data_IF_712118347771
#
_entry.id   IF_712118347771
#
_cell.length_a   1.000
_cell.length_b   1.000
_cell.length_c   1.000
_cell.angle_alpha   90.00
_cell.angle_beta   90.00
_cell.angle_gamma   90.00
#
_symmetry.space_group_name_H-M   'P 1'
#
loop_
_entity.id
_entity.type
_entity.pdbx_description
1 polymer ?
#
# COMPACT_ATOMS: atom_id res chain seq x y z
N UNK A 1 11.71 9.44 24.40
CA UNK A 1 12.15 9.72 23.29
C UNK A 1 13.02 8.39 22.42
N UNK A 2 12.72 8.33 21.40
CA UNK A 2 13.33 7.37 20.67
C UNK A 2 14.88 7.89 20.07
N UNK A 3 15.91 6.98 20.38
CA UNK A 3 17.20 8.20 20.34
C UNK A 3 17.43 7.60 18.84
N UNK A 4 18.80 8.27 18.41
CA UNK A 4 19.61 8.06 16.99
C UNK A 4 20.10 6.81 17.33
N UNK A 5 19.66 5.81 16.33
CA UNK A 5 20.43 4.27 16.19
C UNK A 5 21.96 4.38 16.32
N UNK A 6 22.54 3.38 16.86
CA UNK A 6 24.19 3.59 17.32
C UNK A 6 24.36 3.21 15.91
N UNK A 7 26.01 4.07 14.99
CA UNK A 7 26.57 4.74 14.85
C UNK A 7 26.36 3.02 13.78
N UNK A 8 26.59 2.67 12.58
CA UNK A 8 26.34 1.77 12.20
C UNK A 8 25.85 0.60 12.33
N UNK A 9 24.15 0.82 12.83
CA UNK A 9 23.25 0.11 12.94
C UNK A 9 22.63 0.54 11.32
N UNK A 10 22.08 -0.60 11.10
CA UNK A 10 20.66 -0.77 10.02
C UNK A 10 19.88 0.85 10.55
N UNK A 11 19.61 0.69 10.87
CA UNK A 11 18.33 1.92 11.26
C UNK A 11 18.80 3.44 10.68
N UNK A 12 20.16 4.09 11.59
CA UNK A 12 21.19 5.00 11.04
C UNK A 12 21.49 4.84 9.09
N UNK A 13 21.68 3.93 9.07
CA UNK A 13 22.02 4.02 7.35
C UNK A 13 20.70 4.05 6.26
N UNK A 14 20.06 3.54 6.96
CA UNK A 14 18.28 3.91 6.38
C UNK A 14 17.90 5.13 6.94
N UNK A 15 17.88 5.66 7.32
CA UNK A 15 17.54 7.29 7.82
C UNK A 15 18.65 7.87 7.12
N UNK A 16 19.56 7.63 7.01
CA UNK A 16 20.73 8.48 5.97
C UNK A 16 20.63 8.38 4.94
N UNK A 17 20.05 7.41 3.97
CA UNK A 17 20.08 7.57 2.81
C UNK A 17 18.37 7.99 2.33
N UNK A 18 17.41 7.84 3.76
CA UNK A 18 15.84 8.69 3.73
C UNK A 18 16.71 10.32 3.45
N UNK A 19 17.67 10.51 4.73
CA UNK A 19 17.76 12.04 4.77
C UNK A 19 18.42 12.84 3.26
N UNK A 20 19.23 11.88 2.59
CA UNK A 20 19.99 12.25 1.55
C UNK A 20 18.87 11.93 0.64
N UNK A 21 17.89 11.46 0.34
CA UNK A 21 16.38 10.92 -0.72
C UNK A 21 16.01 12.28 -0.49
N UNK A 22 15.85 12.99 0.71
CA UNK A 22 14.84 14.11 0.93
C UNK A 22 15.36 15.43 0.91
N UNK A 23 16.74 15.48 1.05
CA UNK A 23 17.51 16.86 0.75
C UNK A 23 17.46 17.20 -0.29
N UNK A 24 17.22 16.50 -1.41
CA UNK A 24 17.03 16.80 -3.07
C UNK A 24 15.58 16.75 -3.56
N UNK A 25 14.65 16.26 -3.00
CA UNK A 25 13.45 17.06 -2.78
C UNK A 25 13.12 18.14 -2.67
N UNK A 26 12.60 18.99 -3.76
CA UNK A 26 11.56 20.19 -4.05
C UNK A 26 10.55 20.20 -3.33
N UNK A 27 10.33 20.96 -2.28
CA UNK A 27 9.11 21.47 -1.19
C UNK A 27 8.40 22.43 -2.07
N UNK A 28 7.64 22.78 -2.42
CA UNK A 28 6.84 23.96 -2.99
C UNK A 28 6.32 24.95 -1.47
N UNK A 29 6.60 25.88 -1.65
CA UNK A 29 6.81 26.80 -0.12
C UNK A 29 5.35 27.23 0.05
N UNK A 30 4.37 27.10 -0.92
CA UNK A 30 2.81 27.56 -0.91
C UNK A 30 2.51 26.23 0.17
N UNK A 31 2.78 25.06 -0.20
CA UNK A 31 2.17 23.68 0.45
C UNK A 31 2.56 23.38 1.68
N UNK A 32 2.44 24.19 2.78
CA UNK A 32 2.87 23.39 4.11
C UNK A 32 1.27 22.48 4.25
N UNK A 33 2.08 21.31 5.28
CA UNK A 33 1.27 20.60 5.42
C UNK A 33 -0.32 20.78 5.79
N UNK A 34 -1.35 20.82 5.11
CA UNK A 34 -2.68 21.15 5.94
C UNK A 34 -2.42 20.39 7.07
N UNK A 35 -3.29 21.40 7.99
CA UNK A 35 -3.84 21.11 9.37
C UNK A 35 -4.44 20.27 8.98
N UNK A 36 -4.49 19.05 10.04
CA UNK A 36 -5.41 17.98 9.79
C UNK A 36 -6.59 18.22 10.58
N UNK A 37 -8.03 17.60 9.71
CA UNK A 37 -9.26 18.63 10.05
C UNK A 37 -9.52 18.62 11.38
N UNK A 38 -10.08 19.30 12.06
CA UNK A 38 -9.93 19.11 13.40
C UNK A 38 -10.63 17.82 13.61
N UNK A 39 -10.15 16.86 14.13
CA UNK A 39 -11.12 15.63 15.02
C UNK A 39 -12.62 16.29 15.77
N UNK A 40 -13.39 15.97 15.63
CA UNK A 40 -14.88 16.86 16.79
C UNK A 40 -14.04 16.16 18.29
N UNK A 41 -14.14 17.19 19.24
CA UNK A 41 -14.46 17.45 21.02
C UNK A 41 -14.52 15.89 21.09
N UNK A 42 -13.09 15.25 21.51
CA UNK A 42 -13.20 13.75 22.04
C UNK A 42 -13.64 12.91 21.11
N UNK A 43 -13.35 13.13 19.86
CA UNK A 43 -13.02 11.88 19.16
C UNK A 43 -11.34 11.18 19.30
N UNK A 44 -11.31 9.70 18.83
CA UNK A 44 -10.10 9.10 18.89
C UNK A 44 -8.86 9.65 17.88
N UNK A 45 -7.71 10.41 18.55
CA UNK A 45 -7.04 10.73 17.12
C UNK A 45 -6.41 8.60 16.41
N UNK A 46 -5.94 9.12 15.17
CA UNK A 46 -5.76 8.24 14.16
C UNK A 46 -5.17 6.72 15.18
N UNK A 47 -3.85 7.08 15.72
CA UNK A 47 -2.94 6.19 16.74
C UNK A 47 -3.79 5.82 18.00
N UNK A 48 -4.56 6.35 18.59
CA UNK A 48 -5.67 5.68 19.80
C UNK A 48 -6.77 4.94 18.69
N UNK A 49 -7.07 5.22 17.65
CA UNK A 49 -7.99 3.99 17.17
C UNK A 49 -7.26 2.93 16.86
N UNK A 50 -6.15 2.71 16.42
CA UNK A 50 -5.29 2.09 15.95
C UNK A 50 -4.89 1.02 16.98
N UNK A 51 -4.58 1.60 18.36
CA UNK A 51 -4.63 0.98 19.69
C UNK A 51 -5.85 -0.07 20.13
N UNK A 52 -6.80 0.71 19.57
CA UNK A 52 -8.10 0.13 20.16
C UNK A 52 -8.41 -1.32 19.22
N UNK A 53 -8.58 -0.99 18.15
CA UNK A 53 -8.34 -2.12 17.09
C UNK A 53 -7.54 -3.11 17.10
N UNK A 54 -6.10 -2.59 17.17
CA UNK A 54 -5.11 -3.68 17.94
C UNK A 54 -5.12 -4.78 19.11
N UNK A 55 -6.37 -4.24 20.33
CA UNK A 55 -6.42 -4.31 21.51
C UNK A 55 -7.75 -5.62 21.27
N UNK A 56 -9.10 -5.03 20.09
CA UNK A 56 -9.85 -6.06 19.61
C UNK A 56 -9.72 -6.85 19.06
N UNK A 57 -8.46 -7.10 18.09
CA UNK A 57 -7.86 -8.15 17.09
C UNK A 57 -6.40 -8.55 17.80
N UNK A 58 -6.11 -8.53 18.84
CA UNK A 58 -5.63 -9.18 19.27
C UNK A 58 -4.87 -10.65 18.89
N UNK A 59 -5.76 -11.55 19.41
CA UNK A 59 -5.94 -13.23 18.64
C UNK A 59 -5.73 -13.12 17.09
N UNK A 60 -5.98 -12.88 16.55
CA UNK A 60 -6.17 -12.25 15.06
C UNK A 60 -4.50 -12.21 14.98
N UNK A 61 -3.68 -10.93 15.70
CA UNK A 61 -2.55 -10.35 15.18
C UNK A 61 -1.82 -11.26 15.78
N UNK A 62 -1.89 -11.69 16.70
CA UNK A 62 -0.79 -13.14 16.97
C UNK A 62 -1.20 -14.86 16.50
N UNK A 63 -2.02 -15.06 15.66
CA UNK A 63 -2.25 -16.07 14.81
C UNK A 63 -1.93 -15.31 13.74
N UNK A 64 -1.57 -14.58 13.11
CA UNK A 64 -1.09 -13.82 11.70
C UNK A 64 0.61 -13.93 12.03
N UNK A 65 0.70 -13.48 13.52
CA UNK A 65 2.68 -12.79 13.64
C UNK A 65 3.35 -14.76 13.50
N UNK A 66 1.84 -15.63 14.31
CA UNK A 66 2.54 -17.19 14.35
C UNK A 66 2.71 -17.84 13.07
N UNK A 67 2.33 -17.32 12.02
CA UNK A 67 1.87 -17.69 10.93
C UNK A 67 2.74 -17.68 10.18
N UNK A 68 3.23 -16.26 9.90
CA UNK A 68 4.56 -15.62 9.05
C UNK A 68 3.62 -14.92 8.19
N UNK A 69 2.43 -14.32 8.28
CA UNK A 69 1.30 -14.20 7.52
C UNK A 69 1.79 -14.62 6.13
N UNK A 70 1.55 -15.46 6.16
CA UNK A 70 1.43 -16.91 5.27
C UNK A 70 -0.14 -17.23 5.08
N UNK A 71 -0.32 -17.60 3.68
CA UNK A 71 -2.05 -18.25 3.36
C UNK A 71 -1.90 -19.06 3.28
N UNK A 72 -2.72 -20.50 3.63
CA UNK A 72 -1.90 -21.68 2.92
C UNK A 72 -3.22 -21.66 1.64
N UNK A 73 -3.26 -21.51 0.59
CA UNK A 73 -3.94 -21.79 -0.08
C UNK A 73 -5.46 -21.05 -0.41
N UNK A 74 -6.42 -20.97 1.02
CA UNK A 74 -7.76 -19.96 1.03
C UNK A 74 -7.15 -18.68 1.85
N UNK A 75 -8.11 -17.62 1.84
CA UNK A 75 -7.76 -16.54 2.62
C UNK A 75 -7.59 -16.46 3.58
N UNK A 76 -6.53 -15.91 5.12
CA UNK A 76 -6.62 -16.27 6.16
C UNK A 76 -7.37 -15.07 6.42
N UNK A 77 -8.62 -14.71 7.31
CA UNK A 77 -8.65 -13.76 7.90
C UNK A 77 -8.20 -13.01 8.92
N UNK A 78 -7.17 -13.58 9.72
CA UNK A 78 -6.19 -13.31 10.66
C UNK A 78 -5.39 -12.57 9.55
N UNK A 79 -4.93 -13.22 8.84
CA UNK A 79 -4.04 -12.03 7.88
C UNK A 79 -4.41 -10.98 7.33
N UNK A 80 -5.54 -11.45 6.72
CA UNK A 80 -5.98 -9.65 6.57
C UNK A 80 -6.47 -8.39 7.11
N UNK A 81 -6.21 -8.91 8.47
CA UNK A 81 -6.40 -7.84 9.50
C UNK A 81 -5.05 -7.34 10.07
N UNK A 82 -4.05 -8.02 10.04
CA UNK A 82 -2.93 -7.45 10.60
C UNK A 82 -2.50 -6.66 9.53
N UNK A 83 -2.48 -7.20 8.14
CA UNK A 83 -2.36 -6.23 7.22
C UNK A 83 -3.10 -5.46 6.62
N UNK A 84 -4.29 -5.42 6.84
CA UNK A 84 -5.15 -4.10 6.95
C UNK A 84 -4.30 -3.08 8.02
N UNK A 85 -4.14 -3.83 9.09
CA UNK A 85 -3.41 -2.48 10.29
C UNK A 85 -2.09 -2.11 9.49
N UNK A 86 -1.32 -2.73 9.06
CA UNK A 86 0.02 -2.25 8.33
C UNK A 86 -0.24 -1.03 7.65
N UNK A 87 -1.45 -1.13 6.48
CA UNK A 87 -1.79 -0.19 5.78
C UNK A 87 -2.01 1.01 6.19
N UNK A 88 -2.94 0.68 7.17
CA UNK A 88 -3.93 1.90 7.78
C UNK A 88 -2.63 2.74 9.02
N UNK A 89 -1.26 2.03 9.57
CA UNK A 89 -0.36 2.63 10.16
C UNK A 89 0.11 3.27 9.64
N UNK A 90 0.28 3.17 8.19
CA UNK A 90 1.15 4.16 7.48
C UNK A 90 0.85 5.89 7.14
N UNK A 91 -0.40 5.82 7.83
CA UNK A 91 -1.00 7.13 7.91
C UNK A 91 -0.37 7.13 9.12
N UNK A 92 0.09 7.19 10.28
CA UNK A 92 0.49 7.63 11.32
C UNK A 92 1.71 8.47 11.18
N UNK A 93 2.10 8.65 10.02
CA UNK A 93 3.61 9.23 9.66
C UNK A 93 3.27 10.58 10.23
N UNK A 94 4.18 11.46 10.68
CA UNK A 94 3.85 12.94 11.04
C UNK A 94 4.72 13.72 10.05
N UNK A 95 3.69 14.04 8.89
CA UNK A 95 4.10 14.85 7.32
C UNK A 95 5.01 16.16 7.70
N UNK A 96 4.62 16.77 8.96
CA UNK A 96 5.09 17.97 9.08
C UNK A 96 6.50 18.19 9.79
N UNK A 97 6.98 16.71 10.25
CA UNK A 97 7.95 16.77 11.20
C UNK A 97 8.86 16.30 9.97
N UNK A 98 8.57 15.19 8.68
CA UNK A 98 9.48 15.14 8.03
C UNK A 98 9.54 16.31 6.95
N UNK A 99 8.72 17.41 6.87
CA UNK A 99 9.26 18.40 6.02
C UNK A 99 10.23 19.58 7.04
N UNK A 100 9.96 19.59 8.31
CA UNK A 100 11.00 19.95 9.24
C UNK A 100 12.20 19.54 8.76
N UNK A 101 12.60 18.54 8.88
CA UNK A 101 13.69 17.11 9.01
C UNK A 101 14.49 17.46 7.63
N UNK A 102 13.66 18.08 6.45
CA UNK A 102 14.33 18.60 5.09
C UNK A 102 14.48 19.45 5.20
N UNK A 103 14.06 20.35 5.87
CA UNK A 103 14.60 22.20 6.13
C UNK A 103 15.89 21.84 7.12
N UNK A 104 15.85 20.95 8.21
CA UNK A 104 16.91 21.34 8.96
C UNK A 104 18.24 20.63 8.16
N UNK A 105 17.47 19.34 7.18
CA UNK A 105 19.04 18.73 6.33
C UNK A 105 19.79 19.66 5.50
N UNK A 106 18.66 20.37 4.91
CA UNK A 106 19.36 21.70 3.79
C UNK A 106 20.19 22.54 4.13
N UNK A 107 20.10 22.92 5.76
CA UNK A 107 21.78 23.63 6.32
C UNK A 107 22.74 23.10 6.38
N UNK A 108 23.32 21.64 5.65
CA UNK A 108 24.22 21.53 5.34
C UNK A 108 25.45 21.50 6.41
N UNK A 109 24.98 21.22 7.84
CA UNK A 109 25.41 21.49 9.12
C UNK A 109 25.59 20.17 9.46
N UNK A 110 26.55 19.64 10.25
CA UNK A 110 26.52 18.20 11.20
C UNK A 110 25.25 18.10 12.41
N UNK A 111 24.92 19.65 12.66
CA UNK A 111 24.02 19.88 13.70
C UNK A 111 22.24 19.82 13.42
N UNK A 112 22.37 20.13 11.95
CA UNK A 112 21.15 20.13 11.14
C UNK A 112 21.11 18.65 10.57
N UNK A 113 22.05 18.33 10.70
CA UNK A 113 21.91 16.44 10.30
C UNK A 113 20.93 15.52 11.51
N UNK A 114 22.01 15.81 12.36
CA UNK A 114 21.52 15.10 13.53
C UNK A 114 20.09 15.69 13.74
N UNK A 115 20.06 17.03 14.15
CA UNK A 115 18.22 17.51 14.25
C UNK A 115 17.14 16.61 13.35
N UNK A 116 17.76 16.67 11.82
CA UNK A 116 16.91 16.22 10.63
C UNK A 116 16.86 14.73 10.92
N UNK A 117 17.87 13.97 11.05
CA UNK A 117 17.57 12.34 11.77
C UNK A 117 16.76 11.69 13.28
N UNK A 118 17.00 13.02 13.78
CA UNK A 118 15.77 12.87 15.30
C UNK A 118 14.69 13.24 14.29
N UNK A 119 14.41 14.19 13.54
CA UNK A 119 12.91 14.08 13.26
C UNK A 119 12.06 13.67 12.59
N UNK A 120 12.91 13.05 11.58
CA UNK A 120 12.50 12.05 10.89
C UNK A 120 12.27 10.47 12.03
N UNK A 121 13.31 10.42 12.85
CA UNK A 121 12.95 9.32 14.27
C UNK A 121 11.04 9.63 14.41
N UNK A 122 11.13 11.08 15.32
CA UNK A 122 9.91 11.29 16.14
C UNK A 122 8.98 11.41 14.46
N UNK A 123 8.97 11.25 13.64
CA UNK A 123 7.90 11.41 12.33
C UNK A 123 7.46 9.54 12.46
N UNK A 124 7.78 8.94 12.66
CA UNK A 124 8.16 7.25 12.75
C UNK A 124 7.44 6.69 13.68
N UNK A 125 7.72 7.82 14.65
CA UNK A 125 7.45 7.11 16.62
C UNK A 125 6.24 6.27 16.66
N UNK A 126 4.95 7.26 16.12
CA UNK A 126 3.34 6.23 16.09
C UNK A 126 3.44 5.00 15.58
N UNK A 127 4.43 4.76 14.61
CA UNK A 127 4.28 3.66 13.43
C UNK A 127 4.91 2.73 14.31
N UNK A 128 5.71 3.18 15.18
CA UNK A 128 6.82 1.84 15.71
C UNK A 128 6.31 1.29 17.35
N UNK A 129 5.46 2.55 17.60
CA UNK A 129 4.47 1.95 18.98
C UNK A 129 3.59 0.84 18.20
N UNK A 130 2.75 1.47 17.61
CA UNK A 130 1.50 0.19 17.25
C UNK A 130 2.32 -1.24 16.61
N UNK A 131 3.52 -1.09 15.69
CA UNK A 131 4.19 -2.10 15.45
C UNK A 131 5.06 -3.29 16.75
N UNK A 132 5.00 -2.05 17.45
CA UNK A 132 5.69 -3.12 18.80
C UNK A 132 4.54 -3.94 19.67
N UNK A 133 3.40 -3.06 19.54
CA UNK A 133 1.76 -3.77 20.04
C UNK A 133 1.84 -4.80 19.60
N UNK A 134 1.68 -5.17 18.27
CA UNK A 134 2.21 -6.20 17.06
C UNK A 134 2.75 -7.40 17.41
N UNK A 135 3.89 -7.08 18.38
CA UNK A 135 5.03 -7.82 18.32
C UNK A 135 6.46 -7.71 17.05
N UNK A 136 6.14 -6.31 16.59
CA UNK A 136 6.81 -6.39 15.48
C UNK A 136 7.79 -5.12 15.44
N UNK A 137 8.59 -4.84 14.53
CA UNK A 137 9.29 -3.59 14.55
C UNK A 137 9.16 -2.82 12.87
N UNK A 138 9.19 -1.41 13.10
CA UNK A 138 8.94 -1.22 11.64
C UNK A 138 9.85 0.16 11.34
N UNK A 139 10.39 0.24 10.11
CA UNK A 139 11.13 1.37 9.44
C UNK A 139 10.25 1.41 7.66
N UNK A 140 11.02 3.07 7.53
CA UNK A 140 10.29 3.40 6.33
C UNK A 140 11.14 2.69 5.14
N UNK A 141 10.70 2.13 3.95
CA UNK A 141 11.69 1.88 2.82
C UNK A 141 11.47 2.49 1.73
N UNK A 142 10.61 3.48 1.59
CA UNK A 142 10.34 4.45 0.46
C UNK A 142 9.87 5.80 1.44
N UNK A 143 10.26 6.91 0.93
CA UNK A 143 9.12 8.02 1.21
C UNK A 143 9.53 9.51 0.21
N UNK A 144 8.64 9.25 -0.56
CA UNK A 144 8.24 10.66 -1.63
C UNK A 144 7.32 11.19 -1.32
N UNK A 145 7.51 12.51 -0.82
CA UNK A 145 6.89 13.60 -0.51
C UNK A 145 5.76 14.64 -1.22
N UNK A 146 6.27 14.16 -2.32
CA UNK A 146 5.74 14.75 -3.76
C UNK A 146 6.08 14.93 -4.81
N UNK A 147 5.45 15.06 -5.80
CA UNK A 147 5.47 15.55 -7.64
C UNK A 147 5.90 14.18 -8.52
N UNK A 148 5.14 13.44 -8.91
CA UNK A 148 5.11 12.79 -9.97
C UNK A 148 6.50 13.17 -10.94
N UNK A 149 7.31 12.37 -11.47
CA UNK A 149 8.38 12.98 -12.59
C UNK A 149 7.96 14.03 -13.48
N UNK A 150 6.71 14.16 -14.50
CA UNK A 150 6.02 14.92 -14.65
C UNK A 150 5.73 16.56 -14.13
N UNK A 151 6.05 16.94 -12.83
CA UNK A 151 5.86 18.05 -12.36
C UNK A 151 4.69 18.11 -11.86
N UNK A 152 3.39 17.17 -11.92
CA UNK A 152 2.11 17.58 -11.44
C UNK A 152 1.62 17.51 -10.17
N UNK A 153 1.31 18.39 -9.55
CA UNK A 153 1.56 19.13 -7.92
C UNK A 153 0.31 18.13 -7.25
N UNK A 154 -0.18 17.39 -7.59
CA UNK A 154 -1.37 16.23 -7.37
C UNK A 154 -0.81 14.83 -7.12
N UNK A 155 -0.04 14.67 -7.52
CA UNK A 155 0.45 12.99 -7.55
C UNK A 155 1.91 12.74 -6.33
N UNK A 156 1.45 12.29 -4.84
CA UNK A 156 1.78 11.73 -4.35
C UNK A 156 2.86 10.81 -4.86
N UNK A 157 3.92 11.10 -4.76
CA UNK A 157 5.05 9.31 -4.60
C UNK A 157 4.86 8.20 -3.25
N UNK A 158 5.00 7.05 -3.60
CA UNK A 158 5.11 5.83 -2.65
C UNK A 158 5.49 6.50 -1.39
N UNK A 159 4.73 6.27 -0.63
CA UNK A 159 5.26 6.22 1.34
C UNK A 159 5.15 4.57 1.63
N UNK A 160 6.30 3.73 1.60
CA UNK A 160 6.31 2.37 1.79
C UNK A 160 7.07 2.43 2.91
N UNK A 161 6.96 1.65 4.02
CA UNK A 161 7.76 0.92 5.35
C UNK A 161 7.51 -0.80 4.96
N UNK A 162 8.50 -1.21 5.97
CA UNK A 162 8.55 -2.53 6.11
C UNK A 162 8.10 -2.93 8.08
N UNK A 163 7.29 -3.43 8.27
CA UNK A 163 6.90 -4.51 9.88
C UNK A 163 7.63 -6.15 9.50
N UNK A 164 8.26 -5.95 10.47
CA UNK A 164 8.90 -7.42 10.46
C UNK A 164 9.03 -8.14 12.07
N UNK A 165 8.94 -9.10 11.95
CA UNK A 165 9.10 -10.21 12.81
C UNK A 165 10.20 -9.85 14.06
N UNK A 166 10.10 -9.79 15.37
CA UNK A 166 11.34 -10.12 16.71
C UNK A 166 11.37 -11.14 16.63
N UNK A 167 10.98 -11.82 15.81
CA UNK A 167 11.15 -13.38 16.43
C UNK A 167 11.83 -14.18 15.02
N UNK A 168 13.66 -14.08 14.73
CA UNK A 168 14.69 -14.52 13.85
C UNK A 168 14.46 -15.90 12.99
N UNK A 169 13.74 -16.88 14.58
CA UNK A 169 13.13 -18.07 13.83
C UNK A 169 12.02 -18.30 13.25
N UNK A 170 10.85 -17.38 13.39
CA UNK A 170 9.56 -17.33 12.06
C UNK A 170 9.40 -15.52 11.68
N UNK A 171 10.81 -15.59 10.71
CA UNK A 171 11.33 -13.87 10.42
C UNK A 171 10.11 -14.08 9.20
N UNK A 172 9.74 -12.80 9.11
CA UNK A 172 8.71 -12.38 7.78
C UNK A 172 8.87 -10.80 8.15
N UNK A 173 8.68 -10.06 6.59
CA UNK A 173 8.33 -8.58 6.31
C UNK A 173 7.23 -8.47 5.60
N UNK A 174 6.37 -7.73 6.21
CA UNK A 174 5.28 -6.96 5.89
C UNK A 174 5.70 -5.44 4.70
N UNK A 175 5.77 -5.40 3.49
CA UNK A 175 5.86 -3.93 2.93
C UNK A 175 4.48 -3.38 2.76
N UNK A 176 4.60 -2.30 3.19
CA UNK A 176 3.25 -1.55 3.46
C UNK A 176 3.16 -0.64 2.52
N UNK A 177 2.30 -0.19 1.72
CA UNK A 177 2.13 0.90 1.46
C UNK A 177 0.91 1.87 1.78
N UNK A 178 1.41 3.65 1.90
CA UNK A 178 0.22 4.36 2.41
C UNK A 178 -0.58 4.60 1.19
N UNK A 179 -1.61 4.70 1.45
CA UNK A 179 -2.68 5.09 0.97
C UNK A 179 -3.10 6.79 0.34
N UNK A 180 -3.95 7.79 0.09
CA UNK A 180 -4.17 8.95 -0.32
C UNK A 180 -4.58 9.21 1.06
N UNK A 181 -4.75 10.30 1.56
CA UNK A 181 -4.98 11.18 2.55
C UNK A 181 -6.67 11.67 2.14
N UNK A 182 -7.38 11.01 3.11
CA UNK A 182 -9.31 11.19 2.69
C UNK A 182 -9.68 12.86 2.16
N UNK A 183 -8.75 13.55 1.86
CA UNK A 183 -9.44 14.60 1.45
C UNK A 183 -9.05 15.24 0.06
N UNK A 184 -7.52 14.71 -0.36
CA UNK A 184 -7.24 14.37 -1.90
C UNK A 184 -7.51 13.47 -2.77
N UNK A 185 -8.14 13.00 -2.15
CA UNK A 185 -8.28 11.34 -3.28
C UNK A 185 -9.70 11.61 -4.50
N UNK A 186 -10.13 13.10 -4.18
CA UNK A 186 -10.98 13.17 -5.53
C UNK A 186 -10.46 13.92 -6.48
N UNK A 187 -9.40 14.78 -6.07
CA UNK A 187 -8.60 15.29 -6.96
C UNK A 187 -7.51 14.28 -7.67
N UNK A 188 -7.03 12.65 -6.81
CA UNK A 188 -6.23 12.05 -7.14
C UNK A 188 -6.72 11.17 -8.30
N UNK A 189 -7.77 11.22 -8.27
CA UNK A 189 -8.84 10.10 -9.20
C UNK A 189 -9.71 10.99 -10.20
N UNK A 190 -9.85 12.37 -10.04
CA UNK A 190 -9.81 13.30 -11.44
C UNK A 190 -8.63 13.50 -12.01
N UNK A 191 -7.57 13.78 -11.35
CA UNK A 191 -6.27 14.43 -12.26
C UNK A 191 -4.95 13.09 -12.56
N UNK A 192 -5.60 12.15 -12.22
CA UNK A 192 -5.11 10.67 -12.39
C UNK A 192 -5.67 10.29 -13.37
N UNK A 193 -5.26 10.98 -14.75
CA UNK A 193 -5.76 10.79 -16.59
C UNK A 193 -5.93 9.35 -15.98
N UNK A 194 -7.31 8.96 -16.71
CA UNK A 194 -7.34 7.21 -16.38
C UNK A 194 -7.24 6.82 -18.16
N UNK A 195 -6.22 7.47 -18.20
CA UNK A 195 -5.64 7.12 -19.84
C UNK A 195 -4.49 5.57 -19.33
N UNK A 196 -4.80 4.89 -20.18
CA UNK A 196 -4.25 3.47 -19.85
C UNK A 196 -2.82 3.94 -21.44
N UNK A 197 -1.60 3.27 -20.58
CA UNK A 197 -0.83 3.52 -21.25
C UNK A 197 -0.14 1.44 -21.82
N UNK A 198 0.44 1.43 -22.56
CA UNK A 198 1.77 0.18 -22.08
C UNK A 198 2.63 0.43 -20.98
N UNK A 199 3.21 -0.87 -20.22
CA UNK A 199 4.22 -0.82 -19.63
C UNK A 199 5.15 -0.88 -20.25
N UNK A 200 6.40 0.05 -20.66
CA UNK A 200 7.86 -0.04 -20.73
C UNK A 200 8.43 -1.20 -21.08
N UNK A 201 9.25 -1.61 -22.15
CA UNK A 201 9.78 -2.87 -22.16
C UNK A 201 9.26 -4.39 -21.73
N UNK A 202 9.88 -5.08 -20.75
CA UNK A 202 9.81 -5.85 -19.78
C UNK A 202 8.86 -6.01 -18.55
N UNK A 203 8.95 -4.43 -18.22
CA UNK A 203 8.20 -4.23 -16.77
C UNK A 203 6.66 -4.71 -16.84
N UNK A 204 6.09 -5.38 -15.78
CA UNK A 204 4.33 -5.64 -15.84
C UNK A 204 4.59 -6.39 -16.92
N UNK A 205 5.20 -7.41 -17.25
CA UNK A 205 4.81 -7.67 -18.78
C UNK A 205 4.53 -7.04 -20.06
N UNK A 206 5.21 -5.74 -20.08
CA UNK A 206 4.79 -4.83 -20.96
C UNK A 206 2.87 -4.71 -21.31
N UNK A 207 2.22 -5.02 -20.26
CA UNK A 207 0.81 -4.91 -19.83
C UNK A 207 0.13 -3.64 -19.96
N UNK A 208 -0.97 -3.23 -20.71
CA UNK A 208 -1.58 -2.05 -20.34
C UNK A 208 -2.32 -1.46 -18.72
N UNK A 209 -1.39 -0.53 -18.47
CA UNK A 209 -1.31 0.51 -17.00
C UNK A 209 -2.05 1.12 -16.83
N UNK A 210 -2.74 1.58 -15.67
CA UNK A 210 -3.04 2.82 -15.46
C UNK A 210 -1.93 4.28 -15.33
N UNK A 211 -1.56 5.01 -16.53
CA UNK A 211 -0.40 6.14 -16.60
C UNK A 211 0.22 6.58 -15.15
N UNK A 212 -1.24 6.83 -14.54
CA UNK A 212 -0.77 7.87 -13.15
C UNK A 212 -0.07 6.74 -12.38
N UNK A 213 -0.58 5.45 -12.09
CA UNK A 213 0.17 4.51 -10.84
C UNK A 213 1.83 4.41 -11.90
N UNK A 214 1.22 3.66 -13.16
CA UNK A 214 2.99 3.24 -13.57
C UNK A 214 4.08 4.24 -13.29
N UNK A 215 3.56 5.70 -13.89
CA UNK A 215 4.34 6.94 -13.94
C UNK A 215 4.75 7.11 -12.68
N UNK A 216 3.84 6.57 -11.38
CA UNK A 216 4.78 6.92 -9.96
C UNK A 216 5.35 5.87 -9.74
N UNK A 217 5.48 4.22 -10.10
CA UNK A 217 5.85 3.13 -9.85
C UNK A 217 7.73 3.11 -10.24
N UNK A 218 6.91 3.43 -11.33
CA UNK A 218 8.30 3.19 -12.55
C UNK A 218 8.81 4.07 -13.24
N UNK A 219 8.74 5.12 -13.41
CA UNK A 219 9.60 6.45 -13.45
C UNK A 219 10.27 6.89 -13.04
N UNK A 220 11.14 7.31 -13.23
CA UNK A 220 12.36 8.32 -12.83
C UNK A 220 11.67 9.64 -12.07
N UNK A 221 12.00 9.72 -10.83
CA UNK A 221 11.57 10.95 -9.91
C UNK A 221 12.83 11.71 -10.25
N UNK A 222 12.92 13.05 -11.08
CA UNK A 222 13.92 14.03 -11.25
C UNK A 222 15.36 14.01 -10.10
N UNK A 223 14.26 13.97 -8.38
CA UNK A 223 15.47 14.00 -7.61
C UNK A 223 16.04 12.85 -6.81
N UNK A 224 15.84 12.03 -7.09
CA UNK A 224 15.64 10.59 -6.62
C UNK A 224 16.78 9.81 -7.69
N UNK A 225 16.30 10.51 -8.95
CA UNK A 225 17.42 9.80 -9.83
C UNK A 225 17.59 8.12 -10.09
N UNK A 226 16.60 7.50 -9.81
CA UNK A 226 16.04 6.50 -9.78
C UNK A 226 14.44 6.16 -9.74
N UNK A 227 13.59 5.42 -10.56
CA UNK A 227 11.92 4.67 -10.03
C UNK A 227 12.02 4.47 -8.36
N UNK A 228 10.73 4.34 -8.09
CA UNK A 228 10.69 4.48 -6.40
C UNK A 228 10.61 2.97 -6.21
N UNK A 229 10.46 2.39 -7.28
CA UNK A 229 10.47 0.64 -7.39
C UNK A 229 11.72 0.08 -7.37
N UNK A 230 12.78 0.62 -7.93
CA UNK A 230 14.09 0.19 -7.98
C UNK A 230 14.91 1.14 -6.56
N UNK A 231 14.43 2.28 -5.90
CA UNK A 231 14.74 2.33 -4.87
C UNK A 231 14.02 1.01 -3.78
N UNK A 232 13.10 0.87 -3.37
CA UNK A 232 12.00 0.16 -2.83
C UNK A 232 13.44 -1.62 -2.84
N UNK A 233 13.46 -1.79 -4.18
CA UNK A 233 14.78 -3.18 -4.16
C UNK A 233 15.98 -2.87 -3.44
N UNK A 234 16.51 -2.05 -3.73
CA UNK A 234 17.50 -1.56 -2.47
C UNK A 234 17.72 -1.33 -1.54
N UNK A 235 16.62 -0.93 -1.26
CA UNK A 235 16.31 -1.35 0.19
C UNK A 235 15.48 -2.40 1.16
N UNK A 236 14.56 -2.59 0.68
CA UNK A 236 14.76 -4.12 0.64
C UNK A 236 16.63 -5.31 0.45
N UNK A 237 16.95 -5.67 -0.01
CA UNK A 237 18.79 -5.56 -0.30
C UNK A 237 19.58 -5.28 0.63
N UNK A 238 19.64 -3.85 1.20
CA UNK A 238 20.56 -3.26 2.39
C UNK A 238 19.58 -3.74 3.77
N UNK A 239 17.88 -3.81 3.72
CA UNK A 239 17.91 -4.91 4.96
C UNK A 239 17.79 -5.69 5.20
N UNK A 240 17.87 -6.73 4.13
CA UNK A 240 18.45 -8.21 4.12
C UNK A 240 19.78 -8.15 4.23
N UNK A 241 20.45 -6.96 3.90
CA UNK A 241 22.41 -7.79 4.76
C UNK A 241 22.09 -7.51 6.33
N UNK A 242 21.67 -7.30 6.81
CA UNK A 242 21.61 -6.18 8.03
C UNK A 242 20.47 -7.40 9.21
N UNK A 243 19.48 -7.85 8.79
CA UNK A 243 18.35 -8.47 8.96
C UNK A 243 19.05 -10.03 9.36
N UNK A 244 20.18 -10.05 10.21
CA UNK A 244 20.60 -11.92 10.86
C UNK A 244 19.43 -12.85 10.88
N UNK A 245 19.02 -13.70 10.26
CA UNK A 245 18.72 -15.07 10.36
C UNK A 245 19.14 -16.02 10.39
N UNK A 246 18.83 -17.50 11.16
CA UNK A 246 19.43 -18.59 10.66
C UNK A 246 19.19 -19.00 9.19
N UNK A 247 20.51 -19.96 9.18
CA UNK A 247 20.62 -20.22 7.04
C UNK A 247 19.71 -21.37 7.11
N UNK A 248 19.16 -22.01 7.73
CA UNK A 248 17.75 -22.81 7.78
C UNK A 248 16.59 -22.31 7.45
N UNK A 249 16.69 -20.89 7.35
CA UNK A 249 15.08 -20.12 7.79
C UNK A 249 14.84 -19.24 6.84
N UNK A 250 13.48 -19.51 6.36
CA UNK A 250 13.12 -18.75 4.99
C UNK A 250 12.72 -17.45 5.66
N UNK A 251 12.62 -16.17 5.03
CA UNK A 251 12.07 -15.03 5.08
C UNK A 251 10.94 -14.85 4.27
N UNK A 252 9.80 -14.76 4.52
CA UNK A 252 8.56 -14.56 3.72
C UNK A 252 7.97 -13.36 4.02
N UNK A 253 7.87 -12.45 2.59
CA UNK A 253 7.61 -11.34 2.39
C UNK A 253 6.50 -11.67 1.75
N UNK A 254 5.56 -10.40 2.61
CA UNK A 254 3.85 -10.43 2.34
C UNK A 254 4.16 -8.56 1.82
N UNK A 255 3.31 -8.09 0.66
CA UNK A 255 3.07 -6.39 0.50
C UNK A 255 1.09 -6.66 0.86
N UNK A 256 1.55 -5.42 1.31
CA UNK A 256 0.11 -4.72 1.32
C UNK A 256 -0.59 -3.56 1.17
N UNK A 257 -1.43 -2.89 1.08
CA UNK A 257 -1.89 -1.48 1.16
C UNK A 257 -3.22 -1.00 0.93
N UNK A 258 -3.83 -0.17 1.49
CA UNK A 258 -5.43 0.61 0.91
C UNK A 258 -5.63 1.55 0.58
N UNK A 259 -6.59 1.54 -0.48
CA UNK A 259 -6.53 2.62 -1.49
C UNK A 259 -5.57 2.54 -2.52
N UNK A 260 -5.08 3.91 -2.65
CA UNK A 260 -3.64 3.96 -3.88
C UNK A 260 -2.55 3.40 -3.34
N UNK A 261 -2.65 2.90 -1.81
CA UNK A 261 -1.61 1.87 -1.24
C UNK A 261 -1.93 0.48 -2.23
N UNK A 262 -3.20 0.18 -2.38
CA UNK A 262 -3.08 -1.04 -2.59
C UNK A 262 -3.01 -1.33 -4.20
N UNK A 263 -3.40 -0.28 -4.95
CA UNK A 263 -2.68 0.22 -6.36
C UNK A 263 -1.13 -0.28 -6.19
N UNK A 264 -0.55 0.25 -5.54
CA UNK A 264 1.55 0.55 -5.62
C UNK A 264 1.38 -0.80 -4.67
N UNK A 265 1.00 -1.27 -4.00
CA UNK A 265 1.24 -2.70 -3.38
C UNK A 265 0.59 -3.92 -4.42
N UNK A 266 -0.09 -4.03 -5.42
CA UNK A 266 -0.17 -4.20 -6.23
C UNK A 266 0.74 -4.63 -7.85
N UNK A 267 0.94 -2.96 -8.04
CA UNK A 267 2.03 -2.88 -9.52
C UNK A 267 3.26 -3.65 -8.37
N UNK A 268 3.83 -2.92 -7.10
CA UNK A 268 5.18 -3.73 -6.57
C UNK A 268 5.08 -5.13 -6.71
N UNK A 269 3.88 -6.11 -6.09
CA UNK A 269 3.56 -7.50 -5.76
C UNK A 269 4.08 -7.86 -7.66
N UNK A 270 3.39 -7.48 -8.45
CA UNK A 270 3.26 -8.00 -9.86
C UNK A 270 5.12 -7.83 -10.50
N UNK A 271 5.24 -6.75 -10.12
CA UNK A 271 6.91 -6.72 -11.13
C UNK A 271 7.87 -7.41 -10.21
N UNK A 272 7.75 -7.86 -8.50
CA UNK A 272 8.22 -8.79 -7.60
C UNK A 272 8.23 -10.14 -8.31
N UNK A 273 6.98 -10.84 -8.26
CA UNK A 273 6.37 -11.93 -9.06
C UNK A 273 6.89 -12.14 -10.28
N UNK A 274 7.39 -10.91 -11.22
CA UNK A 274 7.56 -11.39 -12.30
C UNK A 274 9.32 -11.24 -12.74
N UNK A 275 10.00 -10.70 -12.01
CA UNK A 275 11.93 -10.97 -11.32
C UNK A 275 11.90 -12.07 -10.86
N UNK A 276 11.14 -12.89 -9.95
CA UNK A 276 10.69 -13.75 -9.04
C UNK A 276 11.03 -15.15 -9.46
N UNK A 277 10.18 -14.73 -10.67
CA UNK A 277 9.48 -16.50 -12.01
C UNK A 277 10.04 -16.27 -12.59
N UNK A 278 11.06 -15.18 -13.36
CA UNK A 278 11.23 -15.27 -14.63
C UNK A 278 12.48 -16.83 -14.66
N UNK A 279 11.91 -18.33 -15.36
CA UNK A 279 10.96 -17.88 -15.97
C UNK A 279 9.79 -19.65 -16.31
N UNK A 280 8.51 -19.53 -16.30
CA UNK A 280 7.94 -20.96 -16.66
C UNK A 280 7.79 -21.00 -17.89
N UNK A 281 7.48 -20.26 -18.71
CA UNK A 281 7.35 -20.31 -20.21
C UNK A 281 7.53 -20.01 -21.45
N UNK A 282 8.69 -18.79 -21.43
CA UNK A 282 9.90 -18.54 -22.53
C UNK A 282 10.79 -18.16 -21.41
N UNK A 283 12.01 -18.82 -21.87
CA UNK A 283 13.44 -18.04 -21.11
C UNK A 283 13.72 -17.15 -21.68
N UNK A 284 13.44 -15.90 -21.18
CA UNK A 284 13.82 -14.95 -22.08
C UNK A 284 15.49 -15.37 -22.03
N UNK A 285 15.88 -15.21 -23.19
CA UNK A 285 17.18 -15.10 -23.63
C UNK A 285 18.28 -13.90 -22.24
N UNK A 286 18.61 -14.55 -21.19
CA UNK A 286 19.36 -14.03 -20.33
C UNK A 286 20.16 -13.56 -21.13
N UNK A 287 20.82 -12.87 -21.36
CA UNK A 287 22.59 -12.04 -21.82
C UNK A 287 23.16 -13.07 -20.45
N UNK A 288 24.21 -13.87 -21.19
CA UNK A 288 24.99 -15.09 -20.07
C UNK A 288 25.26 -13.68 -18.95
N UNK A 289 25.13 -13.75 -17.61
CA UNK A 289 25.94 -12.97 -16.48
C UNK A 289 24.96 -12.07 -15.98
N UNK A 290 23.60 -11.76 -16.18
CA UNK A 290 22.69 -10.78 -15.11
C UNK A 290 22.03 -12.06 -13.98
N UNK A 291 22.60 -11.78 -13.38
CA UNK A 291 21.70 -12.50 -11.70
C UNK A 291 20.47 -11.43 -11.23
N UNK A 292 19.21 -11.84 -11.03
CA UNK A 292 18.30 -11.46 -11.19
C UNK A 292 18.09 -11.32 -9.99
N UNK A 293 18.01 -9.52 -9.51
CA UNK A 293 17.41 -8.98 -8.15
C UNK A 293 16.89 -10.33 -6.80
N UNK A 294 16.02 -10.79 -7.38
CA UNK A 294 15.54 -12.24 -6.62
C UNK A 294 16.28 -13.43 -6.81
N UNK A 295 16.87 -13.76 -7.98
CA UNK A 295 18.15 -14.84 -7.43
C UNK A 295 18.88 -15.21 -6.47
N UNK A 296 19.36 -13.58 -6.10
CA UNK A 296 20.19 -13.35 -4.76
C UNK A 296 19.43 -13.01 -3.85
N UNK A 297 17.87 -13.15 -3.63
CA UNK A 297 17.34 -12.99 -2.53
C UNK A 297 17.07 -14.43 -2.57
N UNK A 298 16.49 -15.33 -3.01
CA UNK A 298 16.27 -16.69 -2.86
C UNK A 298 17.64 -17.53 -2.55
N UNK A 299 18.72 -17.51 -3.01
CA UNK A 299 20.02 -17.48 -2.04
C UNK A 299 19.86 -17.57 -0.89
N UNK A 300 19.65 -15.90 -0.75
CA UNK A 300 19.65 -15.36 0.88
C UNK A 300 18.00 -16.48 1.23
N UNK A 301 17.42 -17.00 1.20
CA UNK A 301 15.92 -17.69 1.48
C UNK A 301 15.05 -16.84 1.78
N UNK A 302 14.83 -15.97 1.00
CA UNK A 302 14.01 -14.77 1.27
C UNK A 302 12.87 -14.84 -0.48
N UNK A 303 11.55 -14.98 0.58
CA UNK A 303 10.55 -15.85 -0.21
C UNK A 303 9.32 -14.74 -0.64
N UNK A 304 9.37 -14.57 -1.92
CA UNK A 304 7.50 -13.51 -2.08
C UNK A 304 6.67 -14.47 -1.75
N UNK A 305 5.99 -14.34 -0.88
CA UNK A 305 4.47 -14.84 -0.53
C UNK A 305 3.59 -13.77 -0.83
N UNK A 306 2.62 -13.71 -0.10
CA UNK A 306 0.96 -12.81 -0.52
C UNK A 306 1.07 -11.77 -0.35
N UNK A 307 0.12 -11.32 -1.78
CA UNK A 307 -0.26 -10.03 -1.43
C UNK A 307 -1.83 -9.71 -0.69
N UNK A 308 -1.89 -8.80 0.10
CA UNK A 308 -3.10 -8.27 0.52
C UNK A 308 -3.71 -6.82 0.19
N UNK A 309 -4.75 -6.52 -0.38
CA UNK A 309 -5.31 -5.46 -0.64
C UNK A 309 -6.80 -4.99 -0.41
N UNK A 310 -6.87 -3.81 0.06
CA UNK A 310 -8.31 -3.42 0.77
C UNK A 310 -8.68 -2.22 -0.20
N UNK A 311 -9.74 -2.17 -0.71
CA UNK A 311 -10.53 -0.81 -1.82
C UNK A 311 -9.70 -0.44 -2.93
N UNK A 312 -8.63 -1.66 -3.15
CA UNK A 312 -7.95 -1.42 -4.21
C UNK A 312 -9.08 -1.11 -6.11
N UNK A 313 -8.66 0.00 -6.00
CA UNK A 313 -9.18 0.25 -7.59
C UNK A 313 -8.72 -0.34 -8.74
N UNK A 314 -8.94 -0.23 -10.01
CA UNK A 314 -8.60 -1.23 -11.36
C UNK A 314 -6.94 -0.64 -11.63
N UNK A 315 -6.11 -1.50 -12.17
CA UNK A 315 -5.00 -0.57 -11.89
C UNK A 315 -4.45 -0.72 -13.76
N UNK A 316 -4.99 -1.91 -14.47
CA UNK A 316 -5.00 -2.16 -15.98
C UNK A 316 -5.66 -2.82 -16.52
N UNK A 317 -5.87 -3.28 -17.68
CA UNK A 317 -6.98 -3.54 -18.87
C UNK A 317 -6.78 -4.27 -19.85
N UNK A 318 -7.50 -4.31 -20.94
CA UNK A 318 -7.35 -4.83 -22.12
C UNK A 318 -6.94 -3.71 -23.04
N UNK A 319 -5.53 -3.90 -23.35
CA UNK A 319 -4.88 -3.12 -25.21
C UNK A 319 -4.36 -3.55 -25.81
N UNK A 320 -4.69 -3.63 -27.55
CA UNK A 320 -3.61 -4.45 -28.48
C UNK A 320 -3.17 -5.68 -28.41
N UNK A 321 -4.60 -6.42 -27.98
CA UNK A 321 -4.99 -8.01 -27.60
C UNK A 321 -3.68 -8.41 -26.27
N UNK A 322 -2.78 -7.25 -25.16
CA UNK A 322 -2.89 -7.85 -24.44
C UNK A 322 -3.76 -7.78 -23.13
N UNK A 323 -3.69 -8.58 -21.80
CA UNK A 323 -5.19 -8.50 -20.65
C UNK A 323 -3.90 -8.62 -19.67
N UNK A 324 -4.10 -7.24 -19.32
CA UNK A 324 -3.10 -7.23 -17.58
C UNK A 324 -3.17 -8.03 -16.25
N UNK A 325 -4.92 -8.32 -16.34
CA UNK A 325 -5.29 -9.51 -15.34
C UNK A 325 -5.02 -10.90 -15.63
N UNK A 326 -5.13 -11.11 -17.03
CA UNK A 326 -4.75 -12.31 -17.55
C UNK A 326 -3.41 -12.41 -17.37
N UNK A 327 -2.35 -12.03 -17.53
CA UNK A 327 -0.82 -12.15 -17.36
C UNK A 327 -0.70 -11.62 -16.07
N UNK A 328 -0.90 -11.21 -14.88
CA UNK A 328 -0.94 -11.53 -13.70
C UNK A 328 -1.59 -13.41 -13.52
N UNK A 329 -2.62 -13.37 -13.66
CA UNK A 329 -3.44 -14.60 -13.15
C UNK A 329 -1.85 -15.83 -13.94
N UNK A 330 -1.96 -15.50 -14.64
CA UNK A 330 -0.90 -16.75 -15.02
C UNK A 330 0.63 -16.65 -14.54
N UNK A 331 0.89 -15.46 -14.11
CA UNK A 331 2.13 -15.31 -13.21
C UNK A 331 2.22 -16.14 -11.67
N UNK A 332 0.81 -15.69 -11.70
CA UNK A 332 0.51 -15.77 -10.11
C UNK A 332 0.16 -17.63 -9.89
N UNK A 333 -0.29 -17.81 -11.06
CA UNK A 333 -0.75 -19.55 -11.01
C UNK A 333 0.47 -20.55 -11.12
N UNK A 334 1.84 -19.79 -10.98
CA UNK A 334 3.15 -20.53 -11.14
C UNK A 334 3.87 -19.74 -9.52
N UNK A 335 3.58 -18.80 -8.80
CA UNK A 335 4.01 -18.26 -8.20
C UNK A 335 3.48 -19.50 -6.46
N UNK A 336 4.23 -19.28 -5.91
CA UNK A 336 3.70 -19.60 -4.38
C UNK A 336 2.92 -19.52 -3.32
N UNK A 337 2.96 -17.63 -3.51
CA UNK A 337 1.92 -17.34 -2.97
C UNK A 337 0.53 -17.06 -3.77
N UNK A 338 0.10 -16.24 -2.37
CA UNK A 338 -0.98 -15.79 -2.93
C UNK A 338 -1.46 -14.27 -3.21
N UNK A 339 -2.71 -14.07 -3.78
CA UNK A 339 -3.36 -12.15 -4.15
C UNK A 339 -4.17 -12.22 -3.75
N UNK A 340 -4.94 -11.53 -2.60
CA UNK A 340 -6.04 -11.23 -2.28
C UNK A 340 -6.73 -9.77 -2.21
N UNK A 341 -7.29 -9.92 -2.57
CA UNK A 341 -8.39 -8.47 -2.83
C UNK A 341 -9.58 -8.24 -2.09
N UNK A 342 -9.52 -7.65 -0.49
CA UNK A 342 -10.59 -7.43 -0.25
C UNK A 342 -11.58 -5.85 -0.33
N UNK A 343 -13.08 -5.69 -0.47
CA UNK A 343 -13.50 -4.69 -1.12
C UNK A 343 -14.99 -5.19 0.03
N UNK A 344 -15.06 -3.47 0.67
CA UNK A 344 -16.25 -3.51 1.28
C UNK A 344 -17.72 -3.61 0.08
N UNK A 345 -18.41 -3.77 0.75
CA UNK A 345 -19.88 -3.66 0.21
C UNK A 345 -19.84 -2.12 -0.13
N UNK A 346 -20.86 -1.76 -1.26
CA UNK A 346 -20.48 -0.52 -1.92
C UNK A 346 -19.47 0.50 -1.39
N UNK A 347 -18.40 0.12 -1.26
CA UNK A 347 -17.09 1.13 -1.44
C UNK A 347 -16.98 1.26 -2.95
N UNK A 348 -16.88 2.62 -3.73
CA UNK A 348 -16.77 3.78 -4.92
C UNK A 348 -15.09 3.07 -5.35
N UNK A 349 -14.60 3.12 -4.65
CA UNK A 349 -13.02 3.14 -5.35
C UNK A 349 -12.63 1.98 -5.77
N UNK A 350 -12.96 0.90 -5.45
CA UNK A 350 -13.12 -0.55 -5.77
C UNK A 350 -13.98 -0.55 -7.02
N UNK A 351 -14.50 0.60 -7.67
CA UNK A 351 -14.98 0.77 -9.09
C UNK A 351 -14.37 1.38 -9.84
N UNK A 352 -13.31 1.91 -9.57
CA UNK A 352 -12.47 2.98 -10.10
C UNK A 352 -11.33 2.56 -11.22
N UNK A 353 -10.80 2.86 -12.09
CA UNK A 353 -11.70 3.95 -13.06
C UNK A 353 -12.47 2.77 -13.51
N UNK A 354 -13.90 3.93 -13.92
CA UNK A 354 -15.34 3.46 -14.45
C UNK A 354 -15.08 2.47 -15.75
N UNK A 355 -15.50 1.56 -15.54
CA UNK A 355 -15.93 0.85 -16.95
C UNK A 355 -17.32 1.45 -18.01
N UNK A 356 -17.02 1.77 -18.59
CA UNK A 356 -17.76 2.56 -20.36
C UNK A 356 -17.32 1.08 -21.20
N UNK A 357 -18.62 0.55 -21.58
CA UNK A 357 -18.99 -0.48 -22.42
C UNK A 357 -18.49 0.19 -23.92
N UNK A 358 -17.62 -0.12 -24.12
CA UNK A 358 -17.32 -0.26 -25.65
C UNK A 358 -16.02 1.03 -25.69
N UNK A 359 -15.80 1.55 -24.72
CA UNK A 359 -14.87 2.59 -24.68
C UNK A 359 -13.61 2.28 -23.62
N UNK A 360 -14.09 1.38 -22.82
CA UNK A 360 -12.72 1.39 -21.31
C UNK A 360 -12.82 0.03 -21.19
N UNK A 361 -12.01 -0.71 -20.63
CA UNK A 361 -11.18 -1.89 -20.35
C UNK A 361 -10.82 -2.22 -19.41
N UNK A 362 -11.18 -1.69 -18.12
CA UNK A 362 -10.33 -2.09 -17.04
C UNK A 362 -11.09 -3.00 -16.14
N UNK A 363 -9.97 -4.00 -15.56
CA UNK A 363 -10.02 -5.19 -14.89
C UNK A 363 -9.46 -5.48 -13.56
N UNK A 364 -9.90 -5.72 -12.75
CA UNK A 364 -9.28 -6.41 -11.71
C UNK A 364 -8.21 -7.84 -11.92
N UNK A 365 -7.46 -7.65 -11.13
CA UNK A 365 -7.32 -8.87 -10.64
C UNK A 365 -7.77 -9.94 -9.96
N UNK A 366 -7.87 -11.53 -10.12
CA UNK A 366 -8.71 -12.26 -9.42
C UNK A 366 -8.55 -12.54 -8.15
N UNK A 367 -8.76 -13.10 -7.11
CA UNK A 367 -9.18 -13.65 -5.99
C UNK A 367 -10.23 -12.65 -5.23
N UNK A 368 -10.97 -12.26 -5.72
CA UNK A 368 -11.53 -11.02 -4.93
C UNK A 368 -12.36 -11.79 -3.69
N UNK A 369 -12.74 -10.74 -2.37
CA UNK A 369 -13.69 -10.91 -1.60
C UNK A 369 -14.69 -9.77 -1.53
N UNK A 370 -15.72 -9.45 -1.18
CA UNK A 370 -16.53 -9.06 -0.75
C UNK A 370 -17.11 -8.99 0.69
N UNK A 371 -17.15 -7.98 1.41
CA UNK A 371 -16.78 -7.82 2.97
C UNK A 371 -18.27 -6.94 3.21
N UNK A 372 -18.90 -7.19 4.60
CA UNK A 372 -20.12 -5.86 5.02
C UNK A 372 -20.36 -6.65 6.10
N UNK A 373 -21.33 -5.44 6.74
CA UNK A 373 -21.36 -5.84 8.33
C UNK A 373 -22.93 -6.76 8.09
N UNK A 374 -23.46 -6.94 7.19
CA UNK A 374 -24.96 -7.63 7.24
C UNK A 374 -24.60 -9.00 6.58
N UNK A 375 -23.56 -9.26 5.80
CA UNK A 375 -23.49 -10.82 5.32
C UNK A 375 -21.90 -11.37 5.37
N UNK A 376 -21.69 -12.66 5.50
CA UNK A 376 -20.75 -13.35 5.32
C UNK A 376 -19.84 -12.80 4.33
N UNK A 377 -18.57 -13.12 4.59
CA UNK A 377 -17.64 -12.66 3.20
C UNK A 377 -18.24 -13.77 2.13
N UNK A 378 -18.75 -12.77 0.98
CA UNK A 378 -18.49 -13.85 -0.21
C UNK A 378 -17.65 -13.51 -1.49
N UNK A 379 -16.91 -14.57 -1.94
CA UNK A 379 -16.24 -14.25 -3.40
C UNK A 379 -16.49 -13.52 -4.56
N UNK A 380 -15.78 -12.56 -4.88
CA UNK A 380 -15.88 -11.49 -6.35
C UNK A 380 -16.13 -12.88 -7.27
N UNK A 381 -16.86 -12.31 -8.08
CA UNK A 381 -16.94 -12.95 -9.54
C UNK A 381 -15.27 -12.56 -10.57
N UNK A 382 -14.92 -13.10 -10.98
CA UNK A 382 -13.69 -13.25 -11.92
C UNK A 382 -13.83 -11.55 -12.93
N UNK A 383 -12.86 -10.98 -13.19
CA UNK A 383 -13.08 -9.91 -14.12
C UNK A 383 -12.34 -10.44 -15.70
N UNK A 384 -11.71 -11.48 -15.18
CA UNK A 384 -9.92 -11.78 -15.92
C UNK A 384 -10.90 -12.22 -17.27
N UNK A 385 -10.48 -11.76 -18.68
CA UNK A 385 -11.28 -11.90 -20.05
C UNK A 385 -12.86 -11.83 -20.13
N UNK A 386 -13.18 -11.03 -19.01
CA UNK A 386 -14.30 -10.30 -19.19
C UNK A 386 -14.14 -8.81 -19.48
N UNK A 387 -15.86 -8.25 -19.89
CA UNK A 387 -15.92 -7.07 -20.00
C UNK A 387 -16.99 -6.55 -18.50
N UNK A 388 -16.26 -6.40 -17.63
CA UNK A 388 -17.39 -6.30 -16.68
C UNK A 388 -18.55 -5.29 -16.67
N UNK A 389 -19.92 -5.28 -16.65
CA UNK A 389 -20.60 -4.43 -16.67
C UNK A 389 -20.30 -2.85 -16.25
N UNK A 390 -21.90 -1.62 -16.56
CA UNK A 390 -21.08 -0.36 -16.01
C UNK A 390 -21.35 -0.69 -14.71
N UNK A 391 -20.35 -0.20 -13.70
CA UNK A 391 -20.71 -0.07 -12.68
C UNK A 391 -20.28 1.23 -11.96
N UNK A 392 -21.55 2.39 -12.00
CA UNK A 392 -21.13 4.04 -11.21
C UNK A 392 -22.18 3.07 -9.98
N UNK A 393 -21.23 2.92 -8.81
CA UNK A 393 -21.68 3.22 -7.34
C UNK A 393 -22.18 4.64 -6.81
N UNK A 394 -22.80 4.31 -6.18
CA UNK A 394 -23.39 5.97 -5.57
C UNK A 394 -22.03 6.09 -4.77
N UNK A 395 -21.93 7.39 -4.48
CA UNK A 395 -20.57 7.71 -3.91
C UNK A 395 -20.88 7.19 -2.30
N UNK A 396 -20.47 6.59 -1.78
CA UNK A 396 -20.51 6.17 -0.37
C UNK A 396 -19.05 6.05 0.31
N UNK A 397 -18.24 7.06 0.81
CA UNK A 397 -17.46 7.86 1.33
C UNK A 397 -16.98 6.83 2.18
N UNK A 398 -17.63 6.79 3.37
CA UNK A 398 -17.42 5.83 4.55
C UNK A 398 -17.06 4.36 4.38
N UNK A 399 -17.40 3.63 3.31
CA UNK A 399 -17.37 2.53 3.15
C UNK A 399 -15.75 2.43 2.47
N UNK A 400 -15.28 3.05 2.01
CA UNK A 400 -13.99 3.59 1.67
C UNK A 400 -12.32 3.48 3.07
N UNK A 401 -13.02 3.87 3.86
CA UNK A 401 -12.63 4.13 5.41
C UNK A 401 -11.55 2.97 5.90
N UNK A 402 -10.35 2.82 6.41
CA UNK A 402 -10.08 1.99 6.97
C UNK A 402 -10.36 1.65 8.28
N UNK A 403 -11.66 2.46 8.92
CA UNK A 403 -12.46 1.80 9.75
C UNK A 403 -13.55 0.95 9.56
N UNK A 404 -14.33 1.08 8.11
CA UNK A 404 -15.13 0.30 7.87
C UNK A 404 -14.45 -1.09 7.17
N UNK A 405 -13.66 -1.00 6.85
CA UNK A 405 -12.86 -2.13 6.38
C UNK A 405 -12.47 -3.31 7.85
N UNK A 406 -11.66 -2.68 8.61
CA UNK A 406 -11.32 -2.92 10.07
C UNK A 406 -12.92 -3.82 10.96
N UNK A 407 -13.94 -3.11 10.95
CA UNK A 407 -14.85 -3.40 11.31
C UNK A 407 -15.58 -5.19 10.49
N UNK A 408 -15.54 -5.09 9.38
CA UNK A 408 -15.93 -5.57 8.10
C UNK A 408 -15.28 -7.01 8.01
N UNK A 409 -14.07 -6.64 8.61
CA UNK A 409 -12.76 -8.09 8.39
C UNK A 409 -13.08 -8.26 9.75
N UNK A 410 -13.24 -7.64 10.65
CA UNK A 410 -13.32 -7.95 11.84
C UNK A 410 -14.23 -9.11 12.14
N UNK A 411 -15.05 -8.65 11.90
CA UNK A 411 -16.62 -9.31 11.76
C UNK A 411 -16.80 -10.66 11.07
N UNK A 412 -16.00 -10.56 9.94
CA UNK A 412 -15.34 -12.18 8.85
C UNK A 412 -14.52 -13.01 10.05
N UNK A 413 -13.51 -12.22 10.60
CA UNK A 413 -12.49 -13.12 11.20
C UNK A 413 -13.61 -14.33 12.39
N UNK A 414 -14.67 -13.30 12.78
CA UNK A 414 -14.83 -14.12 14.06
C UNK A 414 -16.34 -14.97 13.93
N UNK A 415 -16.71 -14.49 12.16
CA UNK A 415 -18.03 -15.36 12.35
C UNK A 415 -18.00 -16.99 12.48
N UNK A 416 -19.09 -17.45 12.90
CA UNK A 416 -18.86 -18.44 13.84
C UNK A 416 -19.25 -18.02 15.07
N UNK A 417 -19.39 -17.00 15.40
CA UNK A 417 -19.90 -16.50 16.72
C UNK A 417 -20.44 -15.28 16.18
N UNK A 418 -21.95 -14.82 16.75
CA UNK A 418 -22.85 -14.21 16.30
C UNK A 418 -22.52 -12.69 16.59
N UNK A 419 -22.48 -11.73 15.68
CA UNK A 419 -22.02 -10.40 15.85
C UNK A 419 -22.68 -10.09 17.15
N UNK A 420 -21.79 -9.31 18.18
CA UNK A 420 -22.20 -8.52 19.16
C UNK A 420 -21.56 -7.50 19.46
N UNK A 421 -21.53 -6.14 18.74
CA UNK A 421 -21.71 -4.79 19.16
C UNK A 421 -21.41 -3.96 17.69
N UNK A 422 -22.43 -3.19 17.85
CA UNK A 422 -22.55 -1.64 17.44
C UNK A 422 -21.59 -0.39 17.40
N UNK A 423 -20.60 -0.03 16.43
CA UNK A 423 -19.97 1.01 16.78
C UNK A 423 -20.30 2.16 16.94
N UNK A 424 -21.43 2.74 17.72
CA UNK A 424 -21.99 4.37 17.76
C UNK A 424 -20.89 5.47 17.80
N UNK A 425 -20.14 5.09 16.87
CA UNK A 425 -19.00 6.65 16.45
C UNK A 425 -18.56 6.46 14.81
N UNK A 426 -19.38 5.53 14.08
CA UNK A 426 -19.27 5.72 12.78
C UNK A 426 -20.19 7.10 12.33
N UNK A 427 -19.74 7.96 12.03
CA UNK A 427 -20.20 9.23 11.84
C UNK A 427 -21.90 9.12 11.27
N UNK A 428 -22.90 9.73 11.72
CA UNK A 428 -24.10 9.58 11.12
C UNK A 428 -23.69 9.92 9.97
N UNK A 429 -24.19 8.93 9.01
CA UNK A 429 -24.70 8.99 7.55
C UNK A 429 -25.26 10.61 6.98
N UNK A 430 -24.56 11.41 6.43
CA UNK A 430 -25.10 12.71 6.47
C UNK A 430 -26.36 12.60 5.86
N UNK A 431 -27.55 13.52 6.59
CA UNK A 431 -29.06 13.35 5.63
C UNK A 431 -29.09 13.01 4.50
N UNK A 432 -30.25 12.19 4.03
CA UNK A 432 -30.77 12.02 2.59
C UNK A 432 -30.03 13.66 1.60
N UNK A 433 -30.92 14.74 2.52
CA UNK A 433 -31.08 16.24 2.31
C UNK A 433 -29.33 16.77 1.60
N UNK A 434 -28.55 16.49 2.71
CA UNK A 434 -27.09 16.54 2.31
C UNK A 434 -26.42 15.64 1.13
N UNK A 435 -27.23 14.77 1.02
CA UNK A 435 -26.37 14.04 -0.02
C UNK A 435 -27.06 14.56 -1.55
N UNK A 436 -28.14 14.70 -1.33
CA UNK A 436 -29.31 15.38 -2.56
C UNK A 436 -28.33 16.60 -2.69
N UNK A 437 -27.90 17.44 -1.82
CA UNK A 437 -26.76 19.14 -1.82
C UNK A 437 -25.77 18.88 -2.82
N UNK A 438 -24.88 17.51 -2.75
CA UNK A 438 -23.96 17.05 -2.94
C UNK A 438 -23.94 16.35 -4.25
N UNK A 439 -25.20 15.62 -4.55
CA UNK A 439 -25.15 15.04 -6.03
C UNK A 439 -25.57 16.44 -7.08
N UNK A 440 -26.33 17.18 -6.46
CA UNK A 440 -26.06 18.11 -7.63
C UNK A 440 -25.20 19.05 -7.91
N UNK A 441 -24.60 19.27 -7.04
CA UNK A 441 -23.01 19.84 -6.85
C UNK A 441 -22.22 19.20 -7.51
N UNK A 442 -22.28 17.88 -7.69
CA UNK A 442 -21.21 17.50 -8.40
C UNK A 442 -22.20 17.26 -9.79
N UNK A 443 -23.45 17.23 -10.33
CA UNK A 443 -23.79 17.41 -11.43
C UNK A 443 -23.19 18.36 -12.29
N UNK A 444 -23.54 20.04 -11.29
CA UNK A 444 -23.07 20.78 -11.88
C UNK A 444 -21.72 21.30 -12.38
N UNK A 445 -21.19 20.43 -11.77
CA UNK A 445 -19.30 20.12 -12.02
C UNK A 445 -19.33 19.61 -13.28
N UNK A 446 -19.83 18.62 -13.52
CA UNK A 446 -19.68 17.89 -14.90
C UNK A 446 -20.06 18.54 -15.83
N UNK A 447 -21.29 19.63 -15.98
CA UNK A 447 -21.82 19.96 -16.87
C UNK A 447 -21.20 21.15 -17.83
N UNK A 448 -20.08 21.63 -16.79
CA UNK A 448 -19.03 22.84 -17.28
C UNK A 448 -18.04 21.64 -18.18
#
# INVERSE_FOLDING_TARGET
>A
MPSIPPDGSFELDLRMRHLEQLRNVEIPMDHYPETPWPSPPGAPTPYEQLVEWSMQAQSQIQAAVANQVVSQGNINWDNEILTLLESAAMSLRDTSKVFEAVLESRKQTEEGDERALQLLADSQADIKKIAALWGLNFEVICDLLKYSPEGHPFMNGPFAGVFYSRNTNKPFLGLAFKGTNMKDWKEIFVDLKSAMMMAIDKILWGSPIHQGFYQTMFLEFPNLASAPLDYIKRMIDTFLQTYVVPSDVNIYLHVTGHSLGGAYATLCYAEFMRLYNNDPAVPLQREEGEESFFSQLKERQFLLQDLYTFGCPRLGGVMDQKDWAYQYGNALQYHEGQSWRVVNEYDPVAAMPPIIPYITTWNHVDNGYQISDQRNPQPLPSEVGTQPGTSIKPWNYPYHSPASYFQNLYNASVAGQSPSISIGWIEEIPSEEKWSEMEALAEALLAE
#
